data_IF_349305765424
#
_entry.id   IF_349305765424
#
_cell.length_a   1.000
_cell.length_b   1.000
_cell.length_c   1.000
_cell.angle_alpha   90.00
_cell.angle_beta   90.00
_cell.angle_gamma   90.00
#
_symmetry.space_group_name_H-M   'P 1'
#
loop_
_entity.id
_entity.type
_entity.pdbx_description
1 polymer ?
#
# COMPACT_ATOMS: atom_id res chain seq x y z
N UNK A 1 -51.71 129.43 16.86
CA UNK A 1 -50.92 128.39 15.80
C UNK A 1 -50.62 127.58 16.96
N UNK A 2 -50.70 126.42 17.14
CA UNK A 2 -50.42 125.60 18.00
C UNK A 2 -50.74 124.37 17.37
N UNK A 3 -51.72 123.90 16.68
CA UNK A 3 -52.22 122.55 16.14
C UNK A 3 -51.15 121.99 14.91
N UNK A 4 -50.85 122.72 14.03
CA UNK A 4 -49.87 122.39 12.94
C UNK A 4 -48.74 121.87 13.08
N UNK A 5 -48.28 122.43 14.01
CA UNK A 5 -46.87 121.60 14.69
C UNK A 5 -46.85 120.38 15.18
N UNK A 6 -47.69 119.43 15.79
CA UNK A 6 -47.92 118.52 16.29
C UNK A 6 -48.89 117.87 14.76
N UNK A 7 -49.12 117.49 14.10
CA UNK A 7 -49.12 117.23 12.67
C UNK A 7 -47.94 117.11 11.97
N UNK A 8 -46.58 118.08 11.87
CA UNK A 8 -45.78 117.83 11.28
C UNK A 8 -44.55 116.98 11.96
N UNK A 9 -44.37 116.97 13.36
CA UNK A 9 -43.75 115.98 14.06
C UNK A 9 -44.59 114.68 13.96
N UNK A 10 -45.95 114.44 13.55
CA UNK A 10 -46.46 113.07 13.23
C UNK A 10 -46.20 112.69 12.34
N UNK A 11 -45.99 113.33 10.88
CA UNK A 11 -45.65 113.17 10.02
C UNK A 11 -43.94 112.51 9.40
N UNK A 12 -43.22 113.30 10.01
CA UNK A 12 -41.78 113.74 10.48
C UNK A 12 -41.49 112.23 11.13
N UNK A 13 -41.77 111.49 12.15
CA UNK A 13 -41.86 110.17 12.97
C UNK A 13 -42.49 109.43 12.14
N UNK A 14 -43.83 109.76 11.29
CA UNK A 14 -44.36 108.55 10.52
C UNK A 14 -43.42 107.96 9.14
N UNK A 15 -42.10 108.92 8.68
CA UNK A 15 -41.46 108.77 8.02
C UNK A 15 -40.42 108.39 7.67
N UNK A 16 -39.92 108.78 9.61
CA UNK A 16 -38.68 108.01 9.69
C UNK A 16 -38.92 106.32 10.03
N UNK A 17 -40.08 106.45 10.76
CA UNK A 17 -40.72 104.67 11.07
C UNK A 17 -40.88 104.39 9.57
N UNK A 18 -41.15 104.74 8.60
CA UNK A 18 -41.12 103.84 7.06
C UNK A 18 -40.06 103.94 6.63
N UNK A 19 -39.44 104.57 6.72
CA UNK A 19 -37.71 104.53 6.64
C UNK A 19 -37.05 103.38 6.91
N UNK A 20 -36.90 102.96 8.37
CA UNK A 20 -36.54 102.28 9.04
C UNK A 20 -37.27 100.77 8.77
N UNK A 21 -38.60 100.69 8.58
CA UNK A 21 -39.28 99.67 8.54
C UNK A 21 -38.67 98.82 6.90
N UNK A 22 -38.41 99.93 6.15
CA UNK A 22 -38.09 99.78 4.69
C UNK A 22 -36.18 99.21 4.62
N UNK A 23 -35.57 100.13 5.54
CA UNK A 23 -34.18 99.72 5.86
C UNK A 23 -34.02 98.45 5.90
N UNK A 24 -35.22 98.04 7.23
CA UNK A 24 -34.70 96.81 8.39
C UNK A 24 -34.93 95.22 7.06
N UNK A 25 -35.24 95.43 5.77
CA UNK A 25 -35.32 93.75 4.85
C UNK A 25 -35.60 93.00 5.86
N UNK A 26 -37.54 92.63 6.32
CA UNK A 26 -37.87 92.01 6.80
C UNK A 26 -38.10 90.73 6.55
N UNK A 27 -38.34 90.95 5.12
CA UNK A 27 -38.34 89.63 4.21
C UNK A 27 -36.91 88.72 3.85
N UNK A 28 -36.03 89.31 3.66
CA UNK A 28 -34.74 89.00 3.85
C UNK A 28 -34.46 88.27 4.80
N UNK A 29 -34.65 88.54 6.00
CA UNK A 29 -34.62 88.23 7.11
C UNK A 29 -35.21 86.85 7.68
N UNK A 30 -36.76 86.74 7.37
CA UNK A 30 -37.56 85.71 6.95
C UNK A 30 -37.09 84.38 6.33
N UNK A 31 -36.41 84.63 5.10
CA UNK A 31 -36.15 84.12 3.99
C UNK A 31 -34.59 83.28 4.82
N UNK A 32 -33.78 83.42 5.13
CA UNK A 32 -32.79 83.08 6.16
C UNK A 32 -32.99 82.26 6.64
N UNK A 33 -34.47 82.72 7.95
CA UNK A 33 -35.12 82.01 9.12
C UNK A 33 -35.61 80.62 8.27
N UNK A 34 -36.51 80.70 7.21
CA UNK A 34 -37.24 79.54 6.69
C UNK A 34 -35.96 78.88 5.86
N UNK A 35 -34.93 79.13 5.22
CA UNK A 35 -33.63 78.05 5.14
C UNK A 35 -32.71 77.56 5.98
N UNK A 36 -32.64 78.28 6.98
CA UNK A 36 -32.25 78.17 8.50
C UNK A 36 -32.90 76.89 9.19
N UNK A 37 -34.07 76.66 8.85
CA UNK A 37 -35.23 76.02 9.10
C UNK A 37 -34.87 74.35 8.86
N UNK A 38 -35.13 74.72 7.51
CA UNK A 38 -34.83 73.58 6.12
C UNK A 38 -33.70 72.97 6.56
N UNK A 39 -32.51 73.77 6.49
CA UNK A 39 -30.88 73.22 7.09
C UNK A 39 -30.84 72.20 8.15
N UNK A 40 -31.56 72.58 9.31
CA UNK A 40 -31.93 72.16 10.78
C UNK A 40 -32.29 70.55 10.20
N UNK A 41 -33.93 71.02 9.61
CA UNK A 41 -34.30 69.66 9.33
C UNK A 41 -34.05 68.70 8.79
N UNK A 42 -33.14 68.85 7.41
CA UNK A 42 -32.50 68.00 6.53
C UNK A 42 -30.88 67.51 7.58
N UNK A 43 -30.46 68.26 8.35
CA UNK A 43 -29.40 67.75 9.27
C UNK A 43 -30.28 66.47 10.50
N UNK A 44 -31.13 66.98 10.60
CA UNK A 44 -31.65 66.20 11.82
C UNK A 44 -32.41 64.76 11.63
N UNK A 45 -32.80 65.01 9.97
CA UNK A 45 -32.89 63.71 9.48
C UNK A 45 -31.58 63.02 8.49
N UNK A 46 -30.95 63.59 8.07
CA UNK A 46 -29.55 62.99 7.99
C UNK A 46 -28.52 62.38 9.03
N UNK A 47 -28.96 63.11 10.47
CA UNK A 47 -28.53 62.34 11.62
C UNK A 47 -29.15 60.93 12.51
N UNK A 48 -30.46 61.24 11.58
CA UNK A 48 -31.44 60.08 12.33
C UNK A 48 -31.20 58.61 11.06
N UNK A 49 -30.88 59.12 9.78
CA UNK A 49 -30.24 58.36 8.66
C UNK A 49 -29.23 57.52 9.04
N UNK A 50 -27.99 58.52 9.38
CA UNK A 50 -26.47 57.87 9.45
C UNK A 50 -26.45 57.12 10.68
N UNK A 51 -26.94 57.42 11.86
CA UNK A 51 -27.68 56.65 13.19
C UNK A 51 -28.22 55.41 13.21
N UNK A 52 -29.14 55.34 11.70
CA UNK A 52 -29.74 53.61 11.77
C UNK A 52 -28.36 53.12 10.96
N UNK A 53 -27.82 53.88 10.05
CA UNK A 53 -26.95 52.55 9.12
C UNK A 53 -25.95 52.30 10.08
N UNK A 54 -25.28 53.22 11.31
CA UNK A 54 -24.61 52.49 12.13
C UNK A 54 -24.98 51.74 12.88
N UNK A 55 -25.86 51.17 13.48
CA UNK A 55 -26.72 50.65 14.14
C UNK A 55 -26.63 49.41 13.06
N UNK A 56 -27.43 49.01 12.30
CA UNK A 56 -27.44 47.87 11.09
C UNK A 56 -26.21 47.69 10.51
N UNK A 57 -25.15 48.90 10.46
CA UNK A 57 -23.64 48.10 10.33
C UNK A 57 -22.82 47.06 11.21
N UNK A 58 -23.20 47.79 12.95
CA UNK A 58 -23.03 47.32 14.06
C UNK A 58 -23.27 45.40 13.89
N UNK A 59 -24.74 45.57 13.74
CA UNK A 59 -26.01 44.16 13.86
C UNK A 59 -25.38 42.91 12.72
N UNK A 60 -24.74 43.78 11.49
CA UNK A 60 -24.57 42.75 10.64
C UNK A 60 -22.76 42.73 10.68
N UNK A 61 -21.89 43.17 11.48
CA UNK A 61 -20.64 42.55 11.43
C UNK A 61 -20.89 41.49 12.84
N UNK A 62 -21.61 42.00 14.00
CA UNK A 62 -21.75 40.88 15.18
C UNK A 62 -22.36 39.82 14.47
N UNK A 63 -23.01 39.39 13.29
CA UNK A 63 -24.08 38.73 12.98
C UNK A 63 -22.67 37.57 12.19
N UNK A 64 -21.89 38.29 10.96
CA UNK A 64 -20.96 37.55 10.33
C UNK A 64 -19.79 37.22 11.27
N UNK A 65 -19.21 38.19 12.64
CA UNK A 65 -18.25 37.55 13.18
C UNK A 65 -18.60 36.13 14.24
N UNK A 66 -19.82 36.44 14.82
CA UNK A 66 -20.54 35.07 14.99
C UNK A 66 -20.92 33.79 13.80
N UNK A 67 -21.00 33.97 12.54
CA UNK A 67 -20.88 33.06 11.43
C UNK A 67 -19.57 32.34 11.10
N UNK A 68 -18.45 33.40 11.59
CA UNK A 68 -16.97 33.18 11.14
C UNK A 68 -16.49 32.51 12.30
N UNK A 69 -16.87 32.37 13.80
CA UNK A 69 -16.57 31.57 14.72
C UNK A 69 -16.94 30.18 15.05
N UNK A 70 -18.30 29.94 14.25
CA UNK A 70 -18.87 28.86 14.26
C UNK A 70 -18.02 28.04 12.96
N UNK A 71 -17.95 28.58 12.43
CA UNK A 71 -17.22 27.77 10.70
C UNK A 71 -16.00 27.67 10.74
N UNK A 72 -15.19 28.56 11.38
CA UNK A 72 -14.12 27.86 12.17
C UNK A 72 -13.51 26.89 13.22
N UNK A 73 -15.18 26.54 14.34
CA UNK A 73 -15.21 25.71 14.96
C UNK A 73 -15.40 24.37 14.01
N UNK A 74 -16.45 24.44 13.09
CA UNK A 74 -16.85 23.01 12.39
C UNK A 74 -15.67 22.96 11.66
N UNK A 75 -14.72 23.87 11.18
CA UNK A 75 -13.79 23.61 10.49
C UNK A 75 -12.45 22.67 11.42
N UNK A 76 -12.51 23.38 12.22
CA UNK A 76 -11.28 22.63 13.82
C UNK A 76 -12.07 21.13 13.88
N UNK A 77 -13.23 20.77 14.18
CA UNK A 77 -13.84 19.64 13.90
C UNK A 77 -13.27 18.06 13.27
N UNK A 78 -13.70 18.93 11.59
CA UNK A 78 -13.47 18.28 10.49
C UNK A 78 -11.62 17.88 10.31
N UNK A 79 -11.17 18.51 10.26
CA UNK A 79 -9.67 18.75 10.56
C UNK A 79 -9.10 17.43 11.63
N UNK A 80 -9.77 17.32 12.81
CA UNK A 80 -9.77 16.20 13.56
C UNK A 80 -10.04 15.27 13.22
N UNK A 81 -11.20 15.08 12.92
CA UNK A 81 -11.57 13.76 12.20
C UNK A 81 -10.95 13.72 10.97
N UNK A 82 -10.34 14.31 9.84
CA UNK A 82 -9.40 13.96 8.75
C UNK A 82 -8.04 13.96 9.42
N UNK A 83 -7.82 14.44 10.29
CA UNK A 83 -6.48 13.44 10.97
C UNK A 83 -6.08 12.49 11.31
N UNK A 84 -7.26 12.08 12.24
CA UNK A 84 -7.99 10.65 12.88
C UNK A 84 -8.24 9.97 11.22
N UNK A 85 -8.75 9.89 10.20
CA UNK A 85 -8.78 9.17 9.13
C UNK A 85 -7.36 8.88 8.72
N UNK A 86 -6.62 10.21 8.53
CA UNK A 86 -5.20 9.93 8.01
C UNK A 86 -4.46 8.78 8.54
N UNK A 87 -4.33 9.01 9.33
CA UNK A 87 -3.55 8.02 10.96
C UNK A 87 -4.20 6.51 10.67
N UNK A 88 -5.25 6.81 10.43
CA UNK A 88 -6.04 4.76 10.34
C UNK A 88 -5.63 4.69 8.59
N UNK A 89 -5.65 5.47 7.69
CA UNK A 89 -5.37 4.96 6.78
C UNK A 89 -3.70 4.45 6.57
N UNK A 90 -2.93 5.17 7.30
CA UNK A 90 -1.79 5.42 7.26
C UNK A 90 -1.31 3.53 7.99
N UNK A 91 -2.03 2.82 8.98
CA UNK A 91 -1.50 1.94 9.88
C UNK A 91 -2.43 0.97 9.03
N UNK A 92 -3.26 0.84 8.49
CA UNK A 92 -4.06 -0.10 7.48
C UNK A 92 -2.83 -0.19 6.03
N UNK A 93 -2.12 0.59 5.42
CA UNK A 93 -1.16 0.83 4.53
C UNK A 93 -0.21 0.26 4.83
N UNK A 94 0.36 0.41 6.18
CA UNK A 94 1.63 -0.37 6.57
C UNK A 94 1.08 -1.49 7.03
N UNK A 95 0.09 -2.14 7.70
CA UNK A 95 -0.35 -3.50 7.76
C UNK A 95 -0.68 -4.45 6.33
N UNK A 96 -1.10 -3.70 5.25
CA UNK A 96 -0.91 -4.43 3.93
C UNK A 96 0.07 -4.65 3.74
N UNK A 97 1.32 -3.72 3.83
CA UNK A 97 2.59 -4.23 2.98
C UNK A 97 3.43 -4.76 4.00
N UNK A 98 2.95 -4.94 5.10
CA UNK A 98 3.64 -6.38 5.87
C UNK A 98 3.12 -7.45 5.62
N UNK A 99 1.84 -7.95 5.47
CA UNK A 99 1.02 -9.01 4.64
C UNK A 99 1.14 -9.37 3.04
N UNK A 100 1.63 -8.31 2.69
CA UNK A 100 2.15 -8.62 1.07
C UNK A 100 3.31 -9.40 1.20
N UNK A 101 4.42 -8.36 2.01
CA UNK A 101 5.59 -8.88 1.95
C UNK A 101 6.03 -10.20 2.70
N UNK A 102 5.02 -10.81 3.21
CA UNK A 102 4.74 -12.39 4.66
C UNK A 102 4.16 -13.05 3.21
N UNK A 103 3.48 -13.07 2.82
CA UNK A 103 2.75 -13.64 1.27
C UNK A 103 3.85 -13.79 0.74
N UNK A 104 4.24 -12.65 -0.20
CA UNK A 104 5.73 -13.01 -0.85
C UNK A 104 6.79 -14.10 -0.45
N UNK A 105 7.32 -13.87 1.04
CA UNK A 105 8.03 -14.85 1.70
C UNK A 105 7.41 -16.03 1.37
N UNK A 106 6.42 -16.53 1.63
CA UNK A 106 5.82 -17.77 1.92
C UNK A 106 5.13 -18.26 0.85
N UNK A 107 5.29 -17.46 -0.11
CA UNK A 107 5.24 -17.92 -2.12
C UNK A 107 6.71 -19.06 -2.22
N UNK A 108 7.36 -17.59 -1.81
CA UNK A 108 9.47 -18.25 -2.10
C UNK A 108 9.24 -19.70 -1.51
N UNK A 109 9.00 -19.56 -0.33
CA UNK A 109 9.60 -20.68 0.84
C UNK A 109 8.57 -22.28 -0.27
N UNK A 110 7.46 -22.21 -0.43
CA UNK A 110 6.63 -22.92 -0.96
C UNK A 110 7.28 -23.16 -2.08
N UNK A 111 7.91 -22.92 -3.01
CA UNK A 111 8.22 -22.81 -4.44
C UNK A 111 9.60 -23.34 -3.92
N UNK A 112 10.55 -23.28 -3.19
CA UNK A 112 11.44 -23.99 -2.69
C UNK A 112 11.41 -25.48 -2.12
N UNK A 113 10.28 -25.54 -1.10
CA UNK A 113 9.60 -26.82 -0.81
C UNK A 113 9.25 -27.43 -1.98
N UNK A 114 8.61 -27.27 -2.81
CA UNK A 114 8.22 -27.96 -4.47
C UNK A 114 9.37 -28.41 -4.64
N UNK A 115 10.23 -27.38 -5.26
CA UNK A 115 11.77 -28.30 -5.96
C UNK A 115 12.33 -29.53 -5.30
N UNK A 116 12.72 -29.46 -3.48
CA UNK A 116 13.14 -30.12 -2.77
C UNK A 116 12.18 -31.38 -2.57
N UNK A 117 10.67 -31.16 -2.70
CA UNK A 117 9.57 -32.59 -3.20
C UNK A 117 10.31 -33.67 -4.26
N UNK A 118 10.53 -32.35 -5.09
CA UNK A 118 10.87 -33.07 -6.98
C UNK A 118 11.85 -33.71 -6.82
N UNK A 119 13.12 -33.36 -5.88
CA UNK A 119 14.20 -33.41 -6.06
C UNK A 119 14.27 -34.85 -5.23
N UNK A 120 13.10 -34.76 -4.02
CA UNK A 120 13.87 -36.72 -3.13
C UNK A 120 12.64 -37.33 -3.70
N UNK A 121 11.79 -37.11 -4.81
CA UNK A 121 10.69 -37.84 -5.56
C UNK A 121 11.90 -38.56 -7.15
N UNK A 122 13.06 -37.78 -7.32
CA UNK A 122 13.51 -38.07 -8.37
C UNK A 122 14.65 -38.84 -7.73
N UNK A 123 15.30 -38.49 -6.70
CA UNK A 123 16.43 -39.68 -5.32
C UNK A 123 15.59 -40.71 -5.46
N UNK A 124 14.65 -41.02 -5.27
CA UNK A 124 13.62 -42.08 -4.56
C UNK A 124 13.24 -43.05 -6.17
N UNK A 125 12.83 -42.24 -6.46
CA UNK A 125 12.96 -43.14 -8.20
C UNK A 125 14.44 -44.09 -8.63
N UNK A 126 14.86 -43.48 -8.58
CA UNK A 126 16.36 -43.49 -8.65
C UNK A 126 17.18 -44.97 -7.59
N UNK A 127 16.79 -45.06 -6.43
CA UNK A 127 17.25 -46.29 -5.55
C UNK A 127 16.01 -46.91 -5.58
N UNK A 128 15.05 -46.76 -6.27
CA UNK A 128 13.56 -47.75 -6.50
C UNK A 128 13.87 -48.50 -7.77
N UNK A 129 14.55 -48.04 -8.98
CA UNK A 129 15.22 -48.78 -10.00
C UNK A 129 16.19 -49.55 -9.68
N UNK A 130 17.55 -49.11 -8.55
CA UNK A 130 18.72 -49.87 -8.57
C UNK A 130 18.62 -50.99 -7.72
N UNK A 131 17.27 -50.99 -6.43
CA UNK A 131 17.01 -51.87 -5.49
C UNK A 131 15.69 -52.73 -6.04
N UNK A 132 15.15 -52.88 -6.96
CA UNK A 132 13.58 -53.30 -7.24
C UNK A 132 14.29 -53.99 -8.67
N UNK A 133 14.89 -53.44 -9.90
CA UNK A 133 14.81 -54.15 -11.09
C UNK A 133 16.26 -54.63 -10.76
N UNK A 134 17.55 -53.64 -10.89
CA UNK A 134 18.94 -54.01 -10.92
C UNK A 134 19.65 -55.10 -10.60
N UNK A 135 19.44 -55.00 -8.86
CA UNK A 135 19.82 -56.01 -7.53
C UNK A 135 18.96 -56.91 -7.79
N UNK A 136 18.04 -57.32 -8.45
CA UNK A 136 17.66 -59.02 -8.17
C UNK A 136 17.55 -59.74 -9.28
N UNK A 137 17.43 -58.96 -10.86
CA UNK A 137 18.52 -59.16 -12.16
C UNK A 137 19.30 -59.75 -11.85
N UNK A 138 20.75 -58.65 -11.45
CA UNK A 138 22.02 -59.25 -11.13
C UNK A 138 22.02 -60.85 -10.28
N UNK A 139 21.32 -60.58 -9.27
CA UNK A 139 21.30 -61.69 -8.34
C UNK A 139 20.76 -63.33 -9.34
N UNK A 140 19.72 -63.29 -9.91
CA UNK A 140 19.22 -63.88 -10.75
C UNK A 140 20.33 -64.23 -12.03
N UNK A 141 20.89 -63.80 -12.91
CA UNK A 141 21.91 -63.90 -13.35
C UNK A 141 23.13 -65.03 -12.69
N UNK A 142 23.78 -64.34 -11.56
CA UNK A 142 24.47 -65.13 -11.05
C UNK A 142 23.93 -66.25 -10.68
N UNK A 143 22.79 -66.40 -10.35
CA UNK A 143 22.31 -67.89 -10.12
C UNK A 143 22.34 -68.19 -11.04
N UNK A 144 21.32 -67.99 -12.59
CA UNK A 144 21.61 -68.73 -13.62
C UNK A 144 23.11 -69.68 -13.87
N UNK A 145 24.17 -68.66 -14.07
CA UNK A 145 25.37 -68.94 -13.87
C UNK A 145 25.76 -70.17 -13.49
N UNK A 146 25.36 -69.86 -12.05
CA UNK A 146 25.96 -70.68 -10.84
C UNK A 146 25.10 -72.40 -11.03
N UNK A 147 23.55 -72.04 -11.96
CA UNK A 147 22.64 -73.10 -12.18
C UNK A 147 22.83 -74.26 -13.20
N UNK A 148 23.52 -73.28 -14.27
CA UNK A 148 24.23 -74.04 -15.32
C UNK A 148 25.35 -74.64 -15.35
N UNK A 149 26.98 -73.90 -14.52
CA UNK A 149 27.90 -74.55 -15.03
C UNK A 149 27.80 -74.80 -13.43
N UNK A 150 27.03 -74.78 -12.32
CA UNK A 150 27.64 -75.38 -10.68
C UNK A 150 29.49 -74.95 -10.75
N UNK A 151 29.55 -74.29 -10.41
CA UNK A 151 30.77 -73.26 -10.26
C UNK A 151 30.90 -72.14 -9.06
N UNK A 152 31.00 -72.51 -8.20
CA UNK A 152 31.21 -71.20 -7.30
C UNK A 152 32.89 -70.68 -6.90
N UNK A 153 33.13 -69.49 -7.26
CA UNK A 153 33.82 -69.04 -8.02
C UNK A 153 34.71 -68.36 -6.01
N UNK A 154 36.07 -68.25 -5.79
CA UNK A 154 36.15 -67.62 -4.52
C UNK A 154 37.06 -66.63 -4.79
N UNK A 155 36.17 -65.15 -4.73
CA UNK A 155 36.60 -63.67 -4.95
C UNK A 155 37.66 -63.48 -4.65
N UNK A 156 38.55 -64.05 -3.51
CA UNK A 156 39.33 -63.63 -2.47
C UNK A 156 40.76 -63.98 -2.94
N UNK A 157 40.92 -63.63 -4.41
CA UNK A 157 42.12 -64.68 -5.14
C UNK A 157 43.33 -63.36 -5.62
N UNK A 158 44.24 -63.56 -6.09
CA UNK A 158 45.00 -62.71 -7.28
C UNK A 158 44.39 -62.66 -8.48
N UNK A 159 44.13 -61.44 -9.13
CA UNK A 159 43.37 -60.80 -10.54
C UNK A 159 43.57 -61.86 -11.62
N UNK A 160 44.92 -62.59 -11.74
CA UNK A 160 45.13 -63.56 -12.58
C UNK A 160 44.93 -64.92 -12.65
N UNK A 161 44.53 -65.08 -11.10
CA UNK A 161 43.99 -66.60 -10.72
C UNK A 161 42.58 -66.82 -10.68
N UNK A 162 42.33 -67.72 -11.91
CA UNK A 162 40.74 -68.23 -11.74
C UNK A 162 40.53 -69.36 -10.38
N UNK A 163 39.81 -69.04 -9.41
CA UNK A 163 39.66 -70.17 -8.41
C UNK A 163 39.09 -70.72 -8.12
N UNK A 164 38.14 -71.77 -7.92
CA UNK A 164 36.79 -72.29 -7.49
C UNK A 164 36.30 -73.30 -7.51
N UNK A 165 35.64 -73.99 -7.02
CA UNK A 165 35.27 -75.37 -6.93
C UNK A 165 33.48 -75.65 -7.86
N UNK A 166 33.73 -76.62 -8.50
CA UNK A 166 32.85 -77.16 -9.50
C UNK A 166 32.22 -78.74 -8.83
N UNK A 167 30.28 -78.32 -8.61
CA UNK A 167 29.55 -78.93 -8.08
C UNK A 167 28.53 -79.79 -8.46
N UNK A 168 29.15 -80.92 -9.64
CA UNK A 168 28.31 -81.68 -10.28
C UNK A 168 27.66 -82.90 -9.35
N UNK A 169 27.14 -83.90 -10.61
CA UNK A 169 26.56 -84.92 -10.07
C UNK A 169 27.34 -86.02 -9.13
N UNK A 170 29.05 -85.59 -9.76
CA UNK A 170 29.93 -86.44 -9.09
C UNK A 170 30.65 -85.72 -7.39
N UNK A 171 31.15 -86.43 -7.23
CA UNK A 171 32.72 -85.22 -6.36
C UNK A 171 32.83 -83.74 -6.60
N UNK A 172 33.07 -82.66 -5.64
CA UNK A 172 33.68 -81.73 -5.63
C UNK A 172 34.64 -81.26 -6.83
N UNK A 173 34.90 -81.18 -7.74
CA UNK A 173 36.29 -80.57 -8.02
C UNK A 173 36.70 -79.52 -7.91
N UNK A 174 38.30 -79.29 -7.59
CA UNK A 174 38.52 -77.85 -6.98
C UNK A 174 38.74 -77.51 -8.95
N UNK A 175 38.90 -76.11 -9.19
CA UNK A 175 39.39 -75.31 -9.86
C UNK A 175 40.77 -74.36 -9.76
N UNK A 176 41.89 -74.60 -10.13
CA UNK A 176 42.82 -73.33 -10.25
C UNK A 176 43.77 -73.11 -11.30
N UNK A 177 43.16 -71.90 -12.17
CA UNK A 177 43.72 -72.13 -13.67
C UNK A 177 44.75 -70.33 -13.34
N UNK A 178 45.51 -70.12 -13.47
CA UNK A 178 46.79 -69.03 -14.24
C UNK A 178 46.34 -68.48 -15.56
N UNK A 179 45.48 -67.38 -15.09
CA UNK A 179 45.09 -67.09 -17.04
C UNK A 179 46.10 -66.04 -17.41
N UNK A 180 47.67 -66.14 -16.69
CA UNK A 180 48.03 -65.55 -17.64
C UNK A 180 48.99 -66.58 -18.09
N UNK A 181 49.07 -67.50 -18.34
CA UNK A 181 49.69 -68.87 -18.95
C UNK A 181 49.31 -69.06 -20.08
N UNK A 182 47.60 -68.94 -20.12
CA UNK A 182 46.94 -69.53 -21.30
C UNK A 182 45.80 -68.60 -21.69
N UNK A 183 45.47 -69.04 -22.88
CA UNK A 183 44.24 -68.73 -23.81
C UNK A 183 43.11 -68.49 -23.31
N UNK A 184 42.23 -67.37 -23.08
CA UNK A 184 41.23 -67.50 -22.93
C UNK A 184 40.01 -68.40 -23.63
N UNK A 185 40.38 -68.61 -24.65
CA UNK A 185 39.26 -69.88 -25.31
C UNK A 185 39.64 -70.99 -24.64
N UNK A 186 40.72 -71.60 -24.59
CA UNK A 186 41.52 -72.78 -24.33
C UNK A 186 40.77 -73.17 -22.55
N UNK A 187 40.67 -71.70 -21.95
CA UNK A 187 40.25 -71.83 -20.48
C UNK A 187 38.73 -71.80 -20.66
N UNK A 188 37.89 -71.25 -21.36
CA UNK A 188 36.44 -71.67 -21.28
C UNK A 188 36.31 -72.59 -21.69
N UNK A 189 36.63 -73.40 -22.73
CA UNK A 189 36.66 -74.98 -23.20
C UNK A 189 36.67 -75.62 -22.09
N UNK A 190 37.53 -75.50 -21.21
CA UNK A 190 38.41 -75.81 -20.03
C UNK A 190 36.65 -76.56 -18.82
N UNK A 191 36.28 -75.03 -19.05
CA UNK A 191 35.49 -74.63 -17.92
C UNK A 191 34.27 -75.12 -18.34
N UNK A 192 33.74 -75.34 -19.44
CA UNK A 192 32.82 -75.72 -20.48
C UNK A 192 32.92 -77.51 -19.70
N UNK A 193 34.12 -77.73 -20.11
CA UNK A 193 34.21 -79.11 -20.26
C UNK A 193 34.06 -79.38 -18.70
N UNK A 194 33.64 -78.83 -17.41
CA UNK A 194 32.89 -79.39 -16.45
C UNK A 194 31.03 -79.65 -16.10
N UNK A 195 30.54 -79.10 -17.29
CA UNK A 195 29.45 -79.09 -17.07
C UNK A 195 28.87 -80.34 -18.25
N UNK A 196 27.64 -81.08 -17.54
CA UNK A 196 27.44 -82.43 -18.36
C UNK A 196 26.63 -82.06 -19.42
N UNK A 197 26.74 -82.82 -20.41
CA UNK A 197 26.13 -82.54 -21.66
C UNK A 197 25.23 -83.57 -21.94
N UNK A 198 24.68 -84.27 -21.03
CA UNK A 198 24.12 -85.53 -20.97
C UNK A 198 22.12 -84.36 -20.45
N UNK A 199 21.37 -85.14 -21.01
CA UNK A 199 20.07 -84.57 -20.79
C UNK A 199 18.95 -85.69 -20.71
#
# INVERSE_FOLDING_TARGET
>A
MAQGHKFQDLEETGEALVAFINSSQPETLRQVKAEHQALFDRHTETRRIVTQILKDVVQIEEDAGQRLLDMEEEKHLRDKELRSLEEQLSQLTAKSQTSDSEIQFLQKELERLKSSENELETLQNEVDEDTTEVIPSAVHVAQLYYLVTKIKWEYDTQPNILKGVHYGAELATPIHIDTSTRSRIDISDQLWGFVSSQW
#
